data_IF_016663701494
#
_entry.id   IF_016663701494
#
_cell.length_a   1.000
_cell.length_b   1.000
_cell.length_c   1.000
_cell.angle_alpha   90.00
_cell.angle_beta   90.00
_cell.angle_gamma   90.00
#
_symmetry.space_group_name_H-M   'P 1'
#
loop_
_entity.id
_entity.type
_entity.pdbx_description
1 polymer ?
#
# COMPACT_ATOMS: atom_id res chain seq x y z
N UNK A 1 33.01 -33.60 17.27
CA UNK A 1 31.13 -33.24 17.15
C UNK A 1 31.84 -31.69 16.55
N UNK A 2 31.56 -31.42 15.14
CA UNK A 2 30.97 -30.58 13.86
C UNK A 2 30.06 -29.90 14.15
N UNK A 3 29.60 -28.66 14.99
CA UNK A 3 28.07 -28.21 15.53
C UNK A 3 27.73 -27.88 13.96
N UNK A 4 26.48 -28.48 13.39
CA UNK A 4 25.19 -28.42 12.97
C UNK A 4 25.18 -26.77 12.56
N UNK A 5 25.71 -25.79 12.31
CA UNK A 5 25.36 -24.14 12.37
C UNK A 5 23.93 -24.78 11.79
N UNK A 6 22.93 -23.98 12.69
CA UNK A 6 21.06 -23.67 12.19
C UNK A 6 21.20 -23.07 11.31
N UNK A 7 20.62 -23.15 10.05
CA UNK A 7 20.31 -22.97 8.89
C UNK A 7 19.06 -22.13 9.33
N UNK A 8 19.44 -21.35 8.99
CA UNK A 8 18.45 -19.80 8.72
C UNK A 8 17.34 -19.83 7.87
N UNK A 9 16.12 -20.14 8.14
CA UNK A 9 15.12 -20.73 7.32
C UNK A 9 15.19 -19.16 6.66
N UNK A 10 14.85 -19.00 5.25
CA UNK A 10 14.43 -18.06 4.39
C UNK A 10 12.95 -17.63 4.29
N UNK A 11 13.22 -16.31 4.48
CA UNK A 11 11.86 -15.73 4.35
C UNK A 11 11.75 -14.62 2.89
N UNK A 12 10.33 -14.89 2.09
CA UNK A 12 10.09 -14.21 1.11
C UNK A 12 9.11 -12.86 1.70
N UNK A 13 9.67 -11.61 1.30
CA UNK A 13 8.61 -10.75 2.05
C UNK A 13 8.52 -9.73 0.75
N UNK A 14 6.95 -9.36 0.11
CA UNK A 14 6.83 -8.31 -0.69
C UNK A 14 6.57 -7.38 -0.11
N UNK A 15 6.75 -6.19 -0.17
CA UNK A 15 6.35 -4.74 0.26
C UNK A 15 6.03 -3.95 -0.79
N UNK A 16 5.37 -2.63 -0.49
CA UNK A 16 5.23 -2.12 -1.45
C UNK A 16 4.80 -0.28 -0.70
N UNK A 17 5.11 -0.77 1.36
CA UNK A 17 4.57 0.32 1.73
C UNK A 17 5.49 0.77 2.85
N UNK A 18 5.51 2.06 3.27
CA UNK A 18 6.56 2.28 3.85
C UNK A 18 6.38 1.57 5.63
N UNK A 19 6.33 0.62 5.74
CA UNK A 19 6.25 -0.72 6.75
C UNK A 19 6.34 -1.48 6.53
N UNK A 20 7.09 -1.94 5.12
CA UNK A 20 8.09 -2.93 4.82
C UNK A 20 9.93 -2.73 5.51
N UNK A 21 10.47 -1.47 5.10
CA UNK A 21 11.64 -1.66 6.01
C UNK A 21 11.82 -2.11 7.35
N UNK A 22 10.99 -1.58 8.50
CA UNK A 22 10.78 -2.19 10.03
C UNK A 22 10.47 -3.10 10.09
N UNK A 23 9.19 -3.91 8.78
CA UNK A 23 9.41 -5.11 9.31
C UNK A 23 10.30 -6.29 8.36
N UNK A 24 10.99 -5.75 7.46
CA UNK A 24 12.17 -6.58 7.65
C UNK A 24 12.83 -6.73 8.19
N UNK A 25 13.55 -5.49 9.07
CA UNK A 25 14.41 -5.77 10.29
C UNK A 25 13.98 -6.52 11.15
N UNK A 26 12.40 -6.44 11.29
CA UNK A 26 12.03 -7.10 12.78
C UNK A 26 12.29 -8.30 12.23
N UNK A 27 11.68 -9.18 10.85
CA UNK A 27 12.28 -10.40 10.67
C UNK A 27 13.57 -10.84 10.42
N UNK A 28 14.14 -10.11 10.43
CA UNK A 28 16.26 -10.59 10.03
C UNK A 28 16.63 -10.51 11.88
N UNK A 29 16.02 -9.43 12.54
CA UNK A 29 17.00 -9.71 14.05
C UNK A 29 16.04 -10.69 15.03
N UNK A 30 14.88 -11.71 14.45
CA UNK A 30 14.60 -12.93 14.67
C UNK A 30 15.13 -14.11 14.09
N UNK A 31 16.42 -13.70 13.19
CA UNK A 31 16.61 -15.01 12.90
C UNK A 31 16.70 -15.11 11.39
N UNK A 32 15.56 -14.67 10.20
CA UNK A 32 15.19 -15.15 9.31
C UNK A 32 16.19 -14.24 7.97
N UNK A 33 16.27 -14.96 7.67
CA UNK A 33 17.37 -14.58 5.81
C UNK A 33 16.08 -14.43 5.23
N UNK A 34 15.79 -12.71 5.20
CA UNK A 34 14.95 -12.10 4.56
C UNK A 34 15.24 -11.70 3.03
N UNK A 35 14.80 -12.01 2.01
CA UNK A 35 14.90 -11.66 0.96
C UNK A 35 13.49 -10.48 0.67
N UNK A 36 13.60 -9.29 0.15
CA UNK A 36 12.63 -8.37 0.02
C UNK A 36 12.50 -8.48 -1.91
N UNK A 37 10.98 -8.32 -1.92
CA UNK A 37 10.87 -7.73 -3.40
C UNK A 37 10.34 -6.66 -3.44
N UNK A 38 10.65 -5.58 -4.25
CA UNK A 38 10.45 -3.99 -4.18
C UNK A 38 9.86 -3.57 -6.16
N UNK A 39 8.82 -2.80 -6.22
CA UNK A 39 8.76 -2.56 -7.78
C UNK A 39 9.69 -1.53 -8.39
N UNK A 40 10.49 -0.42 -7.18
CA UNK A 40 10.92 0.91 -7.77
C UNK A 40 12.25 0.76 -6.97
N UNK A 41 13.44 1.22 -7.94
CA UNK A 41 14.73 1.11 -6.95
C UNK A 41 14.59 2.41 -6.05
N UNK A 42 13.87 3.42 -5.97
CA UNK A 42 13.09 4.60 -5.00
C UNK A 42 12.74 3.66 -3.58
N UNK A 43 12.06 2.75 -3.62
CA UNK A 43 11.56 1.68 -3.02
C UNK A 43 12.64 1.48 -2.17
N UNK A 44 13.51 0.58 -3.04
CA UNK A 44 14.62 -0.29 -2.94
C UNK A 44 15.99 0.36 -1.70
N UNK A 45 15.89 2.02 -2.03
CA UNK A 45 16.71 2.46 -0.88
C UNK A 45 16.41 2.77 0.12
N UNK A 46 14.63 2.47 0.96
CA UNK A 46 14.37 2.60 2.01
C UNK A 46 15.22 0.98 3.04
N UNK A 47 15.66 0.36 2.48
CA UNK A 47 16.11 -0.95 2.73
C UNK A 47 17.56 -0.73 3.18
N UNK A 48 18.18 0.01 2.84
CA UNK A 48 19.48 0.22 2.81
C UNK A 48 20.18 0.07 4.54
N UNK A 49 21.09 -0.60 4.58
CA UNK A 49 21.83 -1.16 6.00
C UNK A 49 20.91 -2.11 6.54
N UNK A 50 19.77 -2.77 6.13
CA UNK A 50 19.18 -3.84 6.73
C UNK A 50 19.99 -5.07 6.46
N UNK A 51 20.10 -5.82 7.42
CA UNK A 51 20.69 -6.99 7.13
C UNK A 51 19.94 -8.17 6.22
N UNK A 52 20.10 -8.40 5.45
CA UNK A 52 19.18 -8.94 4.06
C UNK A 52 20.03 -9.74 3.35
N UNK A 53 19.16 -11.14 3.26
CA UNK A 53 19.28 -11.63 2.21
C UNK A 53 19.79 -10.95 0.39
N UNK A 54 18.59 -10.16 0.57
CA UNK A 54 18.78 -9.72 -0.84
C UNK A 54 17.19 -8.74 -0.78
N UNK A 55 17.94 -8.11 -2.10
CA UNK A 55 16.27 -6.94 -2.46
C UNK A 55 16.13 -7.27 -4.18
N UNK A 56 15.17 -7.51 -4.26
CA UNK A 56 14.55 -7.82 -5.61
C UNK A 56 13.87 -6.27 -6.44
N UNK A 57 14.22 -5.87 -7.33
CA UNK A 57 13.88 -4.38 -7.94
C UNK A 57 13.11 -5.08 -9.10
N UNK A 58 12.07 -4.72 -9.01
CA UNK A 58 10.91 -4.80 -10.32
C UNK A 58 9.49 -5.56 -10.44
N UNK A 59 8.58 -5.05 -11.45
CA UNK A 59 7.60 -5.87 -11.20
C UNK A 59 7.86 -7.63 -11.50
N UNK A 60 7.32 -8.53 -10.64
CA UNK A 60 6.67 -9.44 -10.95
C UNK A 60 5.66 -9.49 -12.03
N UNK A 61 6.28 -10.19 -13.02
CA UNK A 61 5.46 -10.79 -14.15
C UNK A 61 4.27 -11.95 -14.39
N UNK A 62 3.80 -12.09 -13.20
CA UNK A 62 2.39 -12.85 -12.69
C UNK A 62 2.97 -14.10 -12.43
N UNK A 63 2.12 -15.10 -12.35
CA UNK A 63 2.13 -16.45 -11.93
C UNK A 63 3.81 -17.15 -11.58
N UNK A 64 3.82 -17.08 -13.09
CA UNK A 64 5.05 -17.74 -13.43
C UNK A 64 6.76 -17.15 -13.13
N UNK A 65 6.37 -16.14 -13.38
CA UNK A 65 7.74 -15.32 -12.11
C UNK A 65 7.94 -15.42 -11.02
N UNK A 66 6.63 -15.53 -10.16
CA UNK A 66 6.73 -16.49 -9.33
C UNK A 66 6.91 -16.81 -8.63
N UNK A 67 6.72 -18.18 -9.59
CA UNK A 67 7.00 -19.59 -9.25
C UNK A 67 8.25 -19.89 -9.72
N UNK A 68 8.60 -18.85 -10.82
CA UNK A 68 10.64 -19.50 -11.04
C UNK A 68 11.31 -18.68 -9.88
N UNK A 69 10.70 -17.48 -8.80
CA UNK A 69 11.59 -17.28 -7.84
C UNK A 69 11.13 -18.07 -6.72
N UNK A 70 10.28 -19.01 -6.48
CA UNK A 70 10.08 -19.71 -5.35
C UNK A 70 10.89 -21.07 -5.44
N UNK A 71 11.27 -21.68 -6.77
CA UNK A 71 11.83 -22.68 -7.12
C UNK A 71 13.38 -22.33 -7.47
N UNK A 72 13.86 -20.75 -7.44
CA UNK A 72 15.00 -20.91 -7.18
C UNK A 72 16.08 -20.68 -6.04
N UNK A 73 16.62 -21.66 -6.10
CA UNK A 73 18.14 -21.63 -4.87
C UNK A 73 17.04 -22.21 -3.56
N UNK A 74 17.64 -21.79 -2.37
CA UNK A 74 17.04 -22.67 -1.00
C UNK A 74 15.77 -22.10 -1.43
N UNK A 75 14.91 -23.07 -0.78
CA UNK A 75 13.31 -23.09 -0.23
C UNK A 75 13.24 -22.03 0.73
N UNK A 76 11.69 -21.09 0.45
CA UNK A 76 11.43 -20.34 1.36
C UNK A 76 10.14 -21.11 2.13
N UNK A 77 10.58 -20.60 3.46
CA UNK A 77 9.90 -21.36 4.03
C UNK A 77 8.70 -20.72 4.49
N UNK A 78 8.14 -19.41 4.63
CA UNK A 78 7.53 -18.39 4.13
C UNK A 78 7.72 -17.09 3.34
N UNK A 79 6.60 -17.13 2.68
CA UNK A 79 5.98 -16.45 1.77
C UNK A 79 5.53 -15.13 2.80
N UNK A 80 5.72 -13.62 2.96
CA UNK A 80 5.07 -12.59 3.27
C UNK A 80 4.12 -11.57 2.46
N UNK A 81 2.96 -11.53 2.13
CA UNK A 81 2.62 -10.71 1.18
C UNK A 81 2.26 -9.22 2.36
N UNK A 82 3.01 -8.46 2.26
CA UNK A 82 2.63 -6.93 3.02
C UNK A 82 2.52 -5.98 1.74
N UNK A 83 1.95 -6.05 0.81
CA UNK A 83 2.39 -5.19 -0.41
C UNK A 83 0.54 -4.28 0.30
N UNK A 84 0.38 -3.22 -0.59
CA UNK A 84 -0.99 -1.96 0.02
C UNK A 84 -2.08 -3.19 -0.55
N UNK A 85 -2.93 -2.78 0.57
CA UNK A 85 -4.38 -3.41 0.03
C UNK A 85 -5.19 -3.54 -1.09
N UNK A 86 -4.40 -2.21 -1.98
CA UNK A 86 -5.40 -2.19 -3.23
C UNK A 86 -4.20 -2.88 -4.33
N UNK A 87 -3.41 -3.35 -3.82
CA UNK A 87 -2.42 -4.38 -4.78
C UNK A 87 -3.09 -5.96 -5.67
N UNK A 88 -4.43 -5.70 -5.85
CA UNK A 88 -4.89 -7.04 -6.21
C UNK A 88 -4.12 -7.92 -7.14
N UNK A 89 -3.63 -7.03 -8.02
CA UNK A 89 -2.89 -8.27 -8.83
C UNK A 89 -2.05 -9.06 -8.15
N UNK A 90 -0.77 -8.47 -7.90
CA UNK A 90 0.53 -9.03 -7.31
C UNK A 90 -0.03 -9.92 -6.13
N UNK A 91 -1.14 -9.71 -5.23
CA UNK A 91 -1.19 -10.87 -4.37
C UNK A 91 -2.68 -12.23 -4.71
N UNK A 92 -2.92 -11.57 -5.79
CA UNK A 92 -3.91 -12.80 -6.21
C UNK A 92 -2.80 -13.73 -6.99
N UNK A 93 -1.85 -13.09 -8.06
CA UNK A 93 -0.66 -13.79 -8.33
C UNK A 93 0.31 -14.96 -7.69
N UNK A 94 0.33 -14.53 -6.48
CA UNK A 94 0.97 -14.28 -5.19
C UNK A 94 -0.14 -15.86 -4.99
N UNK A 95 -1.01 -15.65 -4.10
CA UNK A 95 -1.97 -16.69 -4.02
C UNK A 95 -1.66 -17.88 -5.09
N UNK A 96 -2.12 -17.88 -6.11
CA UNK A 96 -2.29 -18.82 -7.21
C UNK A 96 -0.92 -19.63 -7.53
N UNK A 97 0.36 -18.86 -7.29
CA UNK A 97 1.81 -19.55 -7.23
C UNK A 97 2.36 -19.99 -6.19
N UNK A 98 1.95 -19.77 -5.14
CA UNK A 98 2.08 -20.60 -3.68
C UNK A 98 0.92 -21.57 -3.38
N UNK A 99 0.38 -21.54 -3.89
CA UNK A 99 -1.41 -22.65 -3.76
C UNK A 99 -0.56 -23.94 -4.92
N UNK A 100 -0.22 -23.43 -6.20
CA UNK A 100 0.10 -24.34 -6.90
C UNK A 100 1.42 -25.44 -6.50
N UNK A 101 1.99 -24.55 -5.82
CA UNK A 101 3.73 -25.22 -5.18
C UNK A 101 3.15 -25.53 -3.47
N UNK A 102 2.25 -25.57 -3.06
CA UNK A 102 2.04 -25.69 -1.31
C UNK A 102 2.91 -24.84 -0.74
N UNK A 103 3.31 -23.63 -1.04
CA UNK A 103 4.15 -22.65 -0.41
C UNK A 103 3.85 -21.97 0.50
N UNK A 104 3.53 -22.02 2.40
CA UNK A 104 3.22 -21.37 2.96
C UNK A 104 2.90 -19.96 2.82
N UNK A 105 1.88 -19.17 2.25
CA UNK A 105 2.32 -17.78 2.08
C UNK A 105 0.94 -17.10 3.52
N UNK A 106 0.99 -16.02 3.89
CA UNK A 106 0.92 -15.43 4.91
C UNK A 106 0.41 -13.77 4.13
N UNK A 107 -0.91 -13.17 4.48
CA UNK A 107 -1.14 -11.61 3.73
C UNK A 107 -0.81 -10.70 5.21
N UNK A 108 -0.30 -9.83 5.07
CA UNK A 108 -0.41 -8.75 6.29
C UNK A 108 -1.74 -8.02 5.73
N UNK A 109 -2.59 -8.31 6.69
CA UNK A 109 -3.81 -6.81 6.57
C UNK A 109 -3.84 -5.99 7.31
N UNK A 110 -3.70 -4.61 7.47
CA UNK A 110 -3.85 -3.96 8.66
C UNK A 110 -5.17 -3.67 8.96
N UNK A 111 -5.36 -3.45 10.62
CA UNK A 111 -7.12 -3.33 10.90
C UNK A 111 -7.88 -1.96 9.99
N UNK A 112 -9.19 -1.94 9.74
CA UNK A 112 -9.68 -1.02 9.40
C UNK A 112 -9.82 -0.15 10.09
N UNK A 113 -9.29 1.24 10.02
CA UNK A 113 -9.88 2.37 11.09
C UNK A 113 -11.59 2.82 11.16
N UNK A 114 -11.82 2.84 12.12
CA UNK A 114 -13.15 3.27 12.48
C UNK A 114 -13.27 4.53 13.29
N UNK A 115 -14.76 5.27 13.22
CA UNK A 115 -15.14 6.70 13.09
C UNK A 115 -14.82 7.42 12.44
N UNK A 116 -15.32 8.36 12.70
CA UNK A 116 -15.82 9.56 11.72
C UNK A 116 -16.99 10.28 10.69
N UNK A 117 -17.09 10.67 10.24
CA UNK A 117 -18.35 10.63 9.17
C UNK A 117 -17.73 10.41 7.68
N UNK A 118 -17.98 9.10 7.37
CA UNK A 118 -17.62 8.62 6.43
C UNK A 118 -18.45 7.96 5.25
N UNK A 119 -18.39 8.66 3.70
CA UNK A 119 -19.14 8.06 2.48
C UNK A 119 -18.40 7.25 2.02
N UNK A 120 -18.36 6.04 1.95
CA UNK A 120 -18.07 4.75 1.34
C UNK A 120 -18.57 4.96 -0.60
N UNK A 121 -17.63 4.60 -0.99
CA UNK A 121 -17.64 4.19 -2.52
C UNK A 121 -17.30 2.84 -2.56
N UNK A 122 -17.17 1.82 -3.55
CA UNK A 122 -17.15 0.81 -4.19
C UNK A 122 -15.98 1.34 -5.50
N UNK A 123 -15.81 2.13 -6.37
CA UNK A 123 -14.92 2.68 -7.69
C UNK A 123 -15.09 3.43 -7.42
N UNK A 124 -14.14 4.28 -8.33
CA UNK A 124 -12.96 5.24 -8.39
C UNK A 124 -14.93 6.06 -9.47
N UNK A 125 -15.29 5.22 -10.03
CA UNK A 125 -16.56 6.10 -11.05
C UNK A 125 -17.73 6.01 -10.13
N UNK A 126 -17.76 5.56 -9.15
CA UNK A 126 -18.78 6.27 -7.96
C UNK A 126 -19.19 7.41 -7.68
N UNK A 127 -17.81 8.45 -7.84
CA UNK A 127 -18.09 9.86 -7.65
C UNK A 127 -18.84 10.34 -8.53
N UNK A 128 -19.35 9.97 -9.52
CA UNK A 128 -20.19 10.33 -10.50
C UNK A 128 -21.67 10.32 -10.33
N UNK A 129 -22.04 9.67 -9.33
CA UNK A 129 -23.24 9.54 -8.46
C UNK A 129 -23.20 10.50 -7.38
N UNK A 130 -22.97 11.31 -6.67
CA UNK A 130 -22.50 11.72 -5.60
C UNK A 130 -23.04 13.74 -6.15
N UNK A 131 -23.62 14.18 -5.35
CA UNK A 131 -23.83 15.49 -5.62
C UNK A 131 -22.63 16.64 -5.04
N UNK A 132 -21.54 16.70 -6.14
CA UNK A 132 -20.42 17.19 -5.79
C UNK A 132 -20.50 18.77 -6.47
N UNK A 133 -21.63 19.52 -6.65
CA UNK A 133 -21.56 20.48 -7.26
C UNK A 133 -21.69 21.58 -6.23
N UNK A 134 -20.12 22.53 -6.85
CA UNK A 134 -19.48 23.50 -5.90
C UNK A 134 -18.79 23.02 -4.93
N UNK A 135 -18.47 21.54 -4.41
CA UNK A 135 -17.62 20.95 -3.80
C UNK A 135 -16.10 21.48 -4.66
N UNK A 136 -15.45 21.47 -3.57
CA UNK A 136 -13.22 21.28 -3.58
C UNK A 136 -13.05 20.16 -3.12
N UNK A 137 -12.99 19.52 -4.03
CA UNK A 137 -12.51 18.15 -3.84
C UNK A 137 -10.79 17.73 -4.08
N UNK A 138 -10.35 17.04 -2.78
CA UNK A 138 -8.94 16.51 -2.80
C UNK A 138 -8.52 15.19 -3.23
N UNK A 139 -8.34 14.93 -4.17
CA UNK A 139 -7.78 13.40 -4.83
C UNK A 139 -6.73 13.19 -4.04
N UNK A 140 -7.21 12.14 -2.62
CA UNK A 140 -5.65 11.74 -1.76
C UNK A 140 -5.62 10.25 -2.44
N UNK A 141 -5.31 9.53 -3.72
CA UNK A 141 -5.40 8.35 -4.30
C UNK A 141 -4.61 8.07 -4.86
N UNK A 142 -3.40 8.92 -5.08
CA UNK A 142 -1.89 8.51 -5.95
C UNK A 142 -2.36 8.52 -7.58
N UNK A 143 -1.29 9.01 -8.15
CA UNK A 143 -1.41 9.32 -9.39
C UNK A 143 -1.70 8.32 -10.89
N UNK A 144 -2.12 7.55 -10.71
CA UNK A 144 -2.55 5.83 -11.55
C UNK A 144 -4.09 6.16 -11.33
N UNK A 145 -4.35 6.52 -10.20
CA UNK A 145 -6.18 7.04 -10.61
C UNK A 145 -6.66 8.16 -10.43
N UNK A 146 -5.79 9.39 -10.60
CA UNK A 146 -6.45 10.61 -10.88
C UNK A 146 -7.07 11.06 -12.22
N UNK A 147 -6.89 10.50 -13.75
CA UNK A 147 -7.57 10.18 -14.65
C UNK A 147 -9.11 10.01 -14.52
N UNK A 148 -9.20 8.94 -14.22
CA UNK A 148 -10.51 8.29 -13.85
C UNK A 148 -11.40 9.26 -12.54
N UNK A 149 -10.94 9.07 -11.77
CA UNK A 149 -11.43 9.80 -10.40
C UNK A 149 -11.39 11.37 -10.71
N UNK A 150 -10.72 12.37 -11.54
CA UNK A 150 -10.92 13.58 -11.51
C UNK A 150 -11.63 14.15 -12.46
N UNK A 151 -11.84 12.57 -13.69
CA UNK A 151 -13.14 13.10 -14.95
C UNK A 151 -14.32 12.87 -14.17
N UNK A 152 -14.89 11.53 -13.36
CA UNK A 152 -15.85 11.25 -12.39
C UNK A 152 -16.22 12.21 -11.48
N UNK A 153 -15.28 12.96 -10.60
CA UNK A 153 -15.71 14.17 -9.59
C UNK A 153 -15.70 15.74 -10.80
N UNK A 154 -15.25 15.42 -11.85
CA UNK A 154 -15.78 16.87 -12.63
C UNK A 154 -17.33 16.72 -13.07
N UNK A 155 -17.87 15.33 -13.64
CA UNK A 155 -19.06 15.01 -14.48
C UNK A 155 -19.93 15.49 -12.71
N UNK A 156 -19.60 14.78 -11.90
CA UNK A 156 -20.34 15.57 -10.68
C UNK A 156 -20.60 17.13 -10.03
N UNK A 157 -19.64 17.80 -10.30
CA UNK A 157 -19.83 19.03 -10.88
C UNK A 157 -18.71 19.34 -9.23
N UNK A 158 -17.29 18.90 -8.65
CA UNK A 158 -16.55 18.89 -8.04
C UNK A 158 -15.15 19.58 -8.87
N UNK A 159 -14.90 21.00 -8.24
CA UNK A 159 -13.79 21.22 -8.47
C UNK A 159 -12.50 20.56 -7.92
N UNK A 160 -11.77 20.22 -9.21
CA UNK A 160 -10.84 18.61 -8.31
C UNK A 160 -9.35 19.35 -8.39
N UNK A 161 -9.05 18.78 -6.69
CA UNK A 161 -7.59 18.97 -6.26
C UNK A 161 -6.75 17.94 -6.14
N UNK A 162 -5.62 17.52 -6.26
CA UNK A 162 -4.98 16.23 -6.05
C UNK A 162 -3.42 16.65 -6.04
N UNK A 163 -3.04 15.05 -5.31
CA UNK A 163 -1.50 15.14 -4.89
C UNK A 163 -1.25 13.94 -6.03
N UNK A 164 0.21 14.44 -6.08
CA UNK A 164 1.43 13.12 -6.69
C UNK A 164 2.57 13.40 -6.41
N UNK A 165 3.47 11.94 -6.63
CA UNK A 165 4.50 12.08 -5.96
C UNK A 165 5.15 12.78 -7.05
N UNK A 166 6.51 13.37 -6.75
CA UNK A 166 7.70 13.74 -7.29
C UNK A 166 8.32 12.11 -7.92
N UNK A 167 7.68 11.98 -8.70
CA UNK A 167 8.55 10.86 -9.36
C UNK A 167 7.77 10.62 -11.25
N UNK A 168 8.64 10.46 -12.13
CA UNK A 168 8.01 10.30 -13.28
C UNK A 168 6.10 9.24 -13.41
N UNK A 169 6.34 8.53 -12.26
CA UNK A 169 5.41 7.36 -12.50
C UNK A 169 3.98 8.35 -11.99
N UNK A 170 4.60 9.19 -11.33
CA UNK A 170 3.40 9.50 -10.41
C UNK A 170 3.12 10.72 -11.13
N UNK A 171 3.92 11.63 -11.75
CA UNK A 171 3.70 12.98 -12.25
C UNK A 171 3.10 12.80 -14.13
N UNK A 172 3.46 11.72 -14.56
CA UNK A 172 3.08 11.40 -16.13
C UNK A 172 1.36 11.48 -16.08
N UNK A 173 0.66 9.72 -15.11
CA UNK A 173 -0.91 9.96 -14.73
C UNK A 173 -1.27 11.56 -14.34
N UNK A 174 -0.88 12.08 -13.36
CA UNK A 174 -1.17 13.14 -13.19
C UNK A 174 -1.39 14.11 -14.45
N UNK A 175 -0.18 14.62 -14.89
CA UNK A 175 -0.46 15.69 -16.03
C UNK A 175 -1.56 14.87 -17.38
N UNK A 176 -1.96 13.85 -17.22
CA UNK A 176 -2.93 13.75 -18.33
C UNK A 176 -4.51 13.49 -17.59
N UNK A 177 -4.28 13.57 -16.21
CA UNK A 177 -5.57 14.07 -15.69
C UNK A 177 -6.14 15.60 -16.11
N UNK A 178 -5.71 16.30 -16.65
CA UNK A 178 -5.76 17.50 -17.20
C UNK A 178 -6.23 18.69 -16.03
N UNK A 179 -5.34 18.50 -14.75
CA UNK A 179 -5.63 19.29 -13.56
C UNK A 179 -4.56 20.67 -14.29
N UNK A 180 -4.96 21.80 -13.98
CA UNK A 180 -3.95 22.94 -13.93
C UNK A 180 -2.85 22.88 -12.89
N UNK A 181 -2.08 23.68 -13.22
CA UNK A 181 -1.11 23.55 -12.00
C UNK A 181 -1.39 23.82 -10.92
N UNK A 182 -1.89 25.02 -10.36
CA UNK A 182 -2.66 25.15 -9.32
C UNK A 182 -3.13 24.65 -8.41
N UNK A 183 -4.12 23.64 -9.01
CA UNK A 183 -4.50 22.42 -8.56
C UNK A 183 -3.93 21.30 -8.04
N UNK A 184 -2.61 20.50 -8.79
CA UNK A 184 -1.97 19.95 -8.86
C UNK A 184 -0.65 20.55 -7.41
N UNK A 185 -0.50 19.63 -6.25
CA UNK A 185 0.40 18.91 -5.09
C UNK A 185 1.62 18.00 -5.99
N UNK A 186 2.97 18.75 -5.91
CA UNK A 186 3.78 17.32 -6.33
C UNK A 186 4.92 17.58 -4.88
N UNK A 187 3.81 16.18 -4.28
CA UNK A 187 4.74 15.99 -2.97
C UNK A 187 4.79 14.79 -2.26
N UNK A 188 5.42 14.30 -1.78
CA UNK A 188 5.73 12.93 -0.72
C UNK A 188 3.99 13.08 0.25
N UNK A 189 3.59 12.31 0.50
CA UNK A 189 2.25 12.50 1.85
C UNK A 189 3.34 11.93 2.91
N UNK A 190 2.74 12.81 4.27
CA UNK A 190 3.58 13.04 5.37
C UNK A 190 4.97 13.72 5.43
N UNK A 191 5.16 14.62 4.74
CA UNK A 191 6.25 15.43 4.76
C UNK A 191 6.49 16.48 5.59
N UNK A 192 7.44 16.75 6.02
CA UNK A 192 7.69 18.33 7.11
C UNK A 192 8.06 17.24 8.93
N UNK A 193 7.99 18.49 9.28
CA UNK A 193 8.09 18.25 10.78
C UNK A 193 7.45 17.36 11.57
N UNK A 194 6.19 17.83 11.15
CA UNK A 194 4.73 17.30 11.99
C UNK A 194 4.21 16.56 10.60
N UNK A 195 3.57 15.59 11.02
CA UNK A 195 2.99 14.67 9.82
C UNK A 195 1.29 15.14 9.64
N UNK A 196 0.97 15.65 8.37
CA UNK A 196 0.12 15.87 8.11
C UNK A 196 -0.14 17.79 7.88
N UNK A 197 0.95 18.52 8.39
CA UNK A 197 1.27 19.82 8.26
C UNK A 197 0.91 20.29 6.94
N UNK A 198 1.67 20.13 5.83
CA UNK A 198 1.46 20.21 4.28
C UNK A 198 0.48 20.14 3.80
N UNK A 199 -0.46 18.20 4.29
CA UNK A 199 -2.07 18.15 3.79
C UNK A 199 -3.07 19.46 4.39
N UNK A 200 -2.76 19.92 5.44
CA UNK A 200 -3.62 20.26 6.13
C UNK A 200 -3.70 22.23 5.73
N UNK A 201 -2.24 22.62 5.12
CA UNK A 201 -2.02 23.72 3.96
C UNK A 201 -2.58 23.87 3.20
N UNK A 202 -2.65 22.71 2.07
CA UNK A 202 -3.37 22.22 1.09
C UNK A 202 -4.98 22.63 0.89
N UNK A 203 -5.12 21.81 2.15
CA UNK A 203 -6.99 21.92 2.42
C UNK A 203 -6.87 23.23 2.35
N UNK A 204 -6.25 24.14 3.16
CA UNK A 204 -6.62 25.48 3.47
C UNK A 204 -6.31 26.46 2.58
N UNK A 205 -5.41 26.53 1.99
CA UNK A 205 -5.13 27.39 0.78
C UNK A 205 -6.16 26.81 -0.40
N UNK A 206 -6.41 25.62 -0.91
CA UNK A 206 -7.50 25.31 -2.01
C UNK A 206 -8.81 25.24 -1.25
N UNK A 207 -9.24 25.40 0.04
CA UNK A 207 -10.27 25.70 1.13
C UNK A 207 -11.45 24.34 0.16
N UNK A 208 -10.40 23.18 0.34
CA UNK A 208 -11.06 21.97 0.16
C UNK A 208 -12.63 21.97 1.32
N UNK A 209 -13.58 21.08 0.52
CA UNK A 209 -14.92 21.16 1.20
C UNK A 209 -14.46 19.32 1.66
N UNK A 210 -13.94 18.67 0.32
CA UNK A 210 -14.54 17.28 0.62
C UNK A 210 -12.81 16.34 0.13
N UNK A 211 -12.76 15.30 0.97
CA UNK A 211 -11.36 15.10 0.54
C UNK A 211 -11.95 12.97 0.24
N UNK A 212 -11.10 12.69 -0.85
CA UNK A 212 -11.32 11.50 -1.43
C UNK A 212 -9.96 11.04 -1.23
N UNK A 213 -9.62 10.05 -0.43
CA UNK A 213 -8.74 8.45 -0.09
C UNK A 213 -9.01 7.37 -0.18
N UNK A 214 -8.15 6.45 -0.26
CA UNK A 214 -8.20 5.09 -0.04
C UNK A 214 -8.57 4.40 1.32
N UNK A 215 -9.16 3.27 1.64
CA UNK A 215 -9.64 2.74 2.86
C UNK A 215 -8.29 1.46 3.18
N UNK A 216 -6.80 2.34 3.54
CA UNK A 216 -5.40 1.80 3.32
C UNK A 216 -5.50 0.83 4.85
N UNK A 217 -5.86 1.50 5.56
CA UNK A 217 -5.71 1.00 7.22
C UNK A 217 -4.36 1.78 7.63
N UNK A 218 -3.38 2.53 7.26
CA UNK A 218 -2.72 2.64 7.61
C UNK A 218 -1.86 4.50 8.14
N UNK A 219 -1.00 5.04 8.36
CA UNK A 219 -1.16 6.32 8.46
C UNK A 219 -1.44 7.43 7.83
N UNK A 220 -1.73 7.24 6.21
CA UNK A 220 -2.36 7.80 5.20
C UNK A 220 -4.00 8.29 5.51
N UNK A 221 -4.51 6.90 5.99
CA UNK A 221 -6.29 7.20 6.29
C UNK A 221 -6.25 7.65 7.43
N UNK A 222 -5.85 7.08 8.51
CA UNK A 222 -5.59 8.07 9.70
C UNK A 222 -5.36 9.49 10.05
N UNK A 223 -4.56 10.33 8.74
CA UNK A 223 -4.50 11.65 8.47
C UNK A 223 -5.28 12.03 7.95
N UNK A 224 -6.15 11.13 7.16
CA UNK A 224 -7.48 12.07 6.26
C UNK A 224 -8.83 12.27 7.18
N UNK A 225 -8.69 10.67 8.14
CA UNK A 225 -9.93 10.98 8.96
C UNK A 225 -9.63 12.22 10.25
N UNK A 226 -8.45 12.38 10.65
CA UNK A 226 -8.20 13.82 11.20
C UNK A 226 -8.24 14.49 11.34
N UNK A 227 -7.89 14.99 9.52
CA UNK A 227 -7.83 16.14 9.30
C UNK A 227 -9.21 16.47 8.60
N UNK A 228 -10.28 15.32 8.27
CA UNK A 228 -11.32 15.60 8.29
C UNK A 228 -12.31 15.96 9.19
N UNK A 229 -11.96 15.51 10.27
CA UNK A 229 -12.44 16.36 11.66
C UNK A 229 -11.89 17.79 12.08
N UNK A 230 -10.87 17.82 12.36
CA UNK A 230 -10.46 18.87 12.36
C UNK A 230 -10.72 19.71 11.46
N UNK A 231 -10.90 20.28 10.20
CA UNK A 231 -11.32 20.98 9.64
C UNK A 231 -12.71 20.77 8.87
N UNK A 232 -13.44 20.06 9.23
CA UNK A 232 -14.89 19.72 8.73
C UNK A 232 -14.90 19.44 7.47
N UNK A 233 -14.47 18.80 7.08
CA UNK A 233 -14.03 17.79 5.26
C UNK A 233 -14.77 17.11 5.18
N UNK A 234 -15.93 17.05 4.20
CA UNK A 234 -16.49 15.64 4.19
C UNK A 234 -15.22 14.78 3.32
N UNK A 235 -15.35 13.19 4.25
CA UNK A 235 -14.58 12.75 3.93
C UNK A 235 -14.78 11.44 2.94
N UNK A 236 -14.81 11.32 1.78
CA UNK A 236 -15.08 10.24 0.89
C UNK A 236 -14.00 8.86 0.85
N UNK A 237 -14.40 7.96 1.02
CA UNK A 237 -13.20 6.44 1.06
C UNK A 237 -13.79 5.66 0.39
N UNK A 238 -12.74 5.27 -0.69
CA UNK A 238 -13.08 3.63 -1.47
C UNK A 238 -12.70 2.83 -0.55
N UNK A 239 -13.29 1.71 -0.57
CA UNK A 239 -13.32 0.52 0.02
C UNK A 239 -12.15 -0.36 -0.61
N UNK A 240 -11.63 -0.82 0.76
CA UNK A 240 -10.79 -2.00 0.31
C UNK A 240 -11.59 -3.21 -0.75
N UNK A 241 -10.70 -3.89 -1.55
CA UNK A 241 -10.93 -5.00 -2.18
C UNK A 241 -10.72 -5.79 -1.16
N UNK A 242 -11.07 -7.14 -1.51
CA UNK A 242 -11.70 -8.42 -0.38
C UNK A 242 -9.65 -8.83 -0.98
N UNK A 243 -9.20 -9.40 0.28
CA UNK A 243 -8.12 -10.25 -0.11
C UNK A 243 -8.39 -11.77 -0.59
N UNK A 244 -7.38 -12.02 -1.43
CA UNK A 244 -7.43 -13.71 -2.48
C UNK A 244 -7.87 -14.52 -1.34
N UNK A 245 -8.79 -15.22 -1.96
CA UNK A 245 -9.53 -16.65 -1.04
C UNK A 245 -8.12 -17.28 -0.65
N UNK A 246 -8.67 -18.15 0.40
CA UNK A 246 -7.69 -19.36 1.04
C UNK A 246 -6.37 -18.70 1.43
N UNK A 247 -6.26 -17.40 1.77
CA UNK A 247 -4.45 -16.57 2.17
C UNK A 247 -5.23 -16.79 3.51
N UNK A 248 -3.47 -17.66 4.53
CA UNK A 248 -4.33 -17.00 6.00
C UNK A 248 -3.47 -15.15 5.78
N UNK A 249 -4.27 -14.62 6.96
CA UNK A 249 -4.40 -13.11 7.17
C UNK A 249 -3.87 -12.86 8.29
N UNK A 250 -2.89 -12.02 8.75
CA UNK A 250 -2.46 -11.59 9.73
C UNK A 250 -2.76 -10.23 10.27
N UNK A 251 -3.31 -9.54 11.04
CA UNK A 251 -3.73 -8.38 11.13
C UNK A 251 -2.61 -7.32 12.08
N UNK A 252 -1.82 -8.04 12.48
CA UNK A 252 -0.80 -7.06 13.16
C UNK A 252 0.91 -7.63 13.14
N UNK A 253 1.77 -7.07 12.68
CA UNK A 253 2.97 -7.30 12.50
C UNK A 253 3.86 -8.38 14.18
N UNK A 254 2.59 -7.88 15.29
CA UNK A 254 3.09 -9.17 16.60
C UNK A 254 2.52 -10.02 15.83
N UNK A 255 1.60 -10.48 15.44
CA UNK A 255 0.47 -11.49 15.24
C UNK A 255 1.71 -11.90 13.72
N UNK A 256 1.86 -11.27 13.10
CA UNK A 256 2.42 -12.36 11.64
C UNK A 256 4.29 -12.66 12.57
N UNK A 257 5.55 -12.42 13.38
CA UNK A 257 6.26 -12.46 14.19
C UNK A 257 5.85 -13.97 14.78
N UNK A 258 4.79 -13.94 15.79
CA UNK A 258 4.43 -14.96 16.15
C UNK A 258 3.92 -15.92 14.93
N UNK A 259 3.31 -15.66 14.19
CA UNK A 259 2.91 -17.10 13.24
C UNK A 259 4.42 -17.15 12.11
N UNK A 260 4.90 -16.76 11.56
CA UNK A 260 6.55 -17.22 11.52
C UNK A 260 7.63 -18.12 12.09
N UNK A 261 7.06 -17.54 13.47
CA UNK A 261 8.16 -18.57 14.29
C UNK A 261 7.12 -19.84 14.51
N UNK A 262 6.00 -19.88 14.34
CA UNK A 262 5.68 -21.16 14.63
C UNK A 262 5.56 -22.27 13.85
N UNK A 263 6.23 -23.51 14.73
CA UNK A 263 6.11 -24.79 13.35
C UNK A 263 5.19 -24.49 12.41
N UNK A 264 5.03 -25.10 10.58
CA UNK A 264 4.29 -25.23 9.97
C UNK A 264 4.03 -27.12 10.14
N UNK A 265 1.73 -27.18 10.33
CA UNK A 265 1.56 -28.07 10.37
C UNK A 265 1.93 -28.73 9.06
N UNK A 266 2.18 -30.25 9.56
CA UNK A 266 2.19 -31.07 8.46
C UNK A 266 1.06 -31.12 7.46
N UNK A 267 1.55 -31.26 6.13
CA UNK A 267 0.70 -31.27 5.13
C UNK A 267 -0.36 -32.56 5.09
#
# INVERSE_FOLDING_TARGET
MQGRGIRQDRLWLLAGTGEGPPLAAALARIGWRVTVSVVTPAAASAYAGLDLEGIRVGALAGVEAIRSELLDGDPYRWVVDATHPFAVRISTDLQRACEALKQPLLRLERPTEQGGQVQWLHALGDLRKLELHGQRLFLAIGGRHLSVASHAAREAGAEVFARCLPSADGLRPALAAGLPGGQLAVLRPLQGSMPGAIERALCRRWRVSCVFCRQSGGVTEQLWRRLSMELDLQLLLLRRPCPPQGVEIVRSETLLMQRVTTPIPPS
#
